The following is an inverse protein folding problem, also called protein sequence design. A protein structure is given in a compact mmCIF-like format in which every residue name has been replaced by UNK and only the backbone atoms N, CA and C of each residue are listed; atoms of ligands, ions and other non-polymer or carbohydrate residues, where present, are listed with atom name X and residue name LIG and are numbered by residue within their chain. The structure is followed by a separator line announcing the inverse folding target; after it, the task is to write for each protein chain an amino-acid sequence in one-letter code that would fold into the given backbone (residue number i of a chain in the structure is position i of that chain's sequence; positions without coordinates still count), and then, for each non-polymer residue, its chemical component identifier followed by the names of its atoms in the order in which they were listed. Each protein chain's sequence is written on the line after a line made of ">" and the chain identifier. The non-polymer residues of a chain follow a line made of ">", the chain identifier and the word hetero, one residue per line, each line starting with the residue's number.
data_IF_483060204766
#
_entry.id   IF_483060204766
#
_cell.length_a   1.000
_cell.length_b   1.000
_cell.length_c   1.000
_cell.angle_alpha   90.00
_cell.angle_beta   90.00
_cell.angle_gamma   90.00
#
_symmetry.space_group_name_H-M   'P 1'
#
loop_
_entity.id
_entity.type
_entity.pdbx_description
1 polymer ?
#
# COMPACT_ATOMS: atom_id res chain seq x y z
N UNK A 1 5.79 -2.94 4.74
CA UNK A 1 5.41 -4.06 3.56
C UNK A 1 5.29 -5.15 3.74
N UNK A 2 4.91 -6.27 2.79
CA UNK A 2 5.23 -8.16 3.15
C UNK A 2 4.85 -8.80 1.82
N UNK A 3 5.57 -9.89 1.40
CA UNK A 3 4.96 -10.62 0.48
C UNK A 3 4.33 -11.30 0.56
N UNK A 4 2.82 -11.84 0.28
CA UNK A 4 2.51 -13.20 0.28
C UNK A 4 3.05 -14.85 0.56
N UNK A 5 3.90 -15.04 -0.03
CA UNK A 5 4.33 -16.26 -0.31
C UNK A 5 6.15 -16.24 0.59
N UNK A 6 6.23 -17.23 1.43
CA UNK A 6 7.64 -17.97 1.49
C UNK A 6 9.06 -17.73 -0.06
N UNK A 7 9.85 -17.40 0.52
CA UNK A 7 10.75 -18.17 -0.63
C UNK A 7 11.06 -19.63 -0.75
N UNK A 8 11.49 -19.79 -2.03
CA UNK A 8 11.88 -21.06 -2.53
C UNK A 8 12.82 -21.61 -1.36
N UNK A 9 12.67 -22.82 -1.01
CA UNK A 9 13.72 -23.72 -0.21
C UNK A 9 15.09 -23.56 -0.44
N UNK A 10 16.34 -22.80 -0.18
CA UNK A 10 17.37 -22.89 -0.54
C UNK A 10 18.01 -23.78 -1.08
N UNK A 11 18.04 -24.93 -0.46
CA UNK A 11 18.49 -26.09 -0.83
C UNK A 11 18.08 -26.52 -2.83
N UNK A 12 16.80 -26.12 -3.04
CA UNK A 12 16.50 -26.04 -4.39
C UNK A 12 17.14 -25.11 -5.54
N UNK A 13 17.48 -23.70 -4.70
CA UNK A 13 18.30 -22.36 -5.41
C UNK A 13 19.71 -23.09 -5.88
N UNK A 14 20.38 -24.02 -5.23
CA UNK A 14 21.58 -24.55 -5.20
C UNK A 14 21.59 -26.11 -5.93
N UNK A 15 20.68 -26.27 -6.39
CA UNK A 15 20.99 -27.82 -7.40
C UNK A 15 21.84 -27.17 -8.82
N UNK A 16 20.99 -26.72 -9.84
CA UNK A 16 21.76 -25.45 -11.06
C UNK A 16 20.97 -24.10 -11.03
N UNK A 17 21.60 -23.78 -12.07
CA UNK A 17 21.24 -21.97 -12.28
C UNK A 17 19.99 -22.48 -13.36
N UNK A 18 20.49 -23.58 -14.07
CA UNK A 18 18.31 -23.30 -14.95
C UNK A 18 17.37 -23.42 -13.56
N UNK A 19 16.95 -24.40 -12.69
CA UNK A 19 16.46 -24.37 -11.28
C UNK A 19 16.09 -23.42 -10.59
N UNK A 20 17.15 -22.50 -10.52
CA UNK A 20 17.38 -21.57 -9.93
C UNK A 20 16.46 -20.46 -10.38
N UNK A 21 16.62 -20.12 -11.95
CA UNK A 21 16.06 -19.40 -12.77
C UNK A 21 14.76 -19.78 -12.32
N UNK A 22 13.99 -20.99 -12.78
CA UNK A 22 12.31 -21.14 -12.99
C UNK A 22 11.50 -20.86 -11.53
N UNK A 23 12.62 -21.44 -10.23
CA UNK A 23 11.80 -21.30 -9.04
C UNK A 23 11.59 -20.25 -8.80
N UNK A 24 12.74 -18.98 -9.12
CA UNK A 24 13.12 -17.38 -9.05
C UNK A 24 11.44 -17.03 -9.32
N UNK A 25 11.53 -17.16 -10.57
CA UNK A 25 10.69 -16.78 -11.61
C UNK A 25 8.73 -17.38 -11.37
N UNK A 26 9.04 -18.59 -11.07
CA UNK A 26 7.83 -18.82 -10.16
C UNK A 26 7.41 -18.52 -9.11
N UNK A 27 7.87 -18.44 -7.86
CA UNK A 27 7.95 -17.29 -6.84
C UNK A 27 7.49 -16.21 -7.09
N UNK A 28 8.24 -15.45 -7.44
CA UNK A 28 7.81 -13.69 -7.99
C UNK A 28 6.43 -13.86 -9.22
N UNK A 29 6.10 -14.60 -9.80
CA UNK A 29 5.41 -14.81 -10.90
C UNK A 29 3.69 -15.08 -9.67
N UNK A 30 3.88 -15.92 -8.36
CA UNK A 30 2.62 -16.02 -7.98
C UNK A 30 2.63 -15.00 -6.44
N UNK A 31 3.86 -14.30 -5.81
CA UNK A 31 3.60 -13.54 -4.96
C UNK A 31 3.51 -12.11 -5.10
N UNK A 32 2.26 -11.76 -4.20
CA UNK A 32 2.78 -10.24 -4.38
C UNK A 32 2.71 -9.51 -3.21
N UNK A 33 2.95 -8.44 -3.40
CA UNK A 33 4.08 -7.48 -2.72
C UNK A 33 2.79 -6.29 -1.96
N UNK A 34 2.82 -6.44 -0.62
CA UNK A 34 1.50 -5.72 0.04
C UNK A 34 2.09 -4.69 0.59
N UNK A 35 1.77 -3.44 -0.07
CA UNK A 35 2.50 -1.89 0.65
C UNK A 35 0.80 -1.41 1.24
N UNK A 36 1.17 -1.51 2.45
CA UNK A 36 -0.40 -0.66 3.58
C UNK A 36 0.28 0.65 3.86
N UNK A 37 -0.38 1.48 2.94
CA UNK A 37 0.05 3.22 2.65
C UNK A 37 0.10 3.86 4.57
N UNK A 38 -1.09 3.42 4.64
CA UNK A 38 -1.32 4.35 6.66
C UNK A 38 -0.74 3.36 7.61
N UNK A 39 0.26 2.38 6.89
CA UNK A 39 0.67 1.69 8.15
C UNK A 39 1.62 2.11 8.81
N UNK A 40 1.35 2.62 10.38
CA UNK A 40 2.75 3.52 11.01
C UNK A 40 2.61 4.49 10.55
N UNK A 41 1.08 5.76 10.81
CA UNK A 41 1.06 7.17 10.25
C UNK A 41 1.65 8.11 10.67
N UNK A 42 1.89 8.17 11.96
CA UNK A 42 2.62 8.61 12.89
C UNK A 42 3.94 9.19 12.33
N UNK A 43 4.80 8.17 11.72
CA UNK A 43 6.06 7.78 11.14
C UNK A 43 6.44 8.30 9.57
N UNK A 44 5.98 9.43 9.17
CA UNK A 44 6.52 9.74 7.70
C UNK A 44 7.87 8.87 6.96
N UNK A 45 8.66 9.81 7.83
CA UNK A 45 10.53 9.42 7.74
C UNK A 45 10.52 8.22 7.49
N UNK A 46 9.93 7.38 8.44
CA UNK A 46 10.53 5.39 8.75
C UNK A 46 9.74 5.09 7.12
N UNK A 47 8.57 5.40 6.86
CA UNK A 47 7.64 4.72 5.99
C UNK A 47 8.96 5.57 4.25
N UNK A 48 9.21 6.42 4.12
CA UNK A 48 9.95 6.79 3.24
C UNK A 48 11.30 6.33 2.71
N UNK A 49 11.98 5.77 4.13
CA UNK A 49 13.65 5.50 4.14
C UNK A 49 12.89 3.55 3.77
N UNK A 50 11.84 3.14 4.28
CA UNK A 50 11.66 1.97 3.96
C UNK A 50 11.19 1.77 2.27
N UNK A 51 10.63 2.49 2.05
CA UNK A 51 10.55 2.70 0.53
C UNK A 51 11.62 2.74 -0.25
N UNK A 52 12.43 3.93 -0.02
CA UNK A 52 13.80 3.86 -0.05
C UNK A 52 15.05 2.66 -0.52
N UNK A 53 15.01 2.30 0.50
CA UNK A 53 15.39 1.26 1.14
C UNK A 53 15.01 -0.16 -0.14
N UNK A 54 13.65 -0.61 -0.02
CA UNK A 54 13.17 -1.37 -1.03
C UNK A 54 14.16 -1.20 -2.49
N UNK A 55 13.95 0.13 -2.88
CA UNK A 55 14.27 0.93 -4.35
C UNK A 55 15.46 0.55 -4.34
N UNK A 56 16.58 0.81 -3.41
CA UNK A 56 17.84 1.06 -3.82
C UNK A 56 18.36 -0.56 -3.33
N UNK A 57 18.14 -1.58 -2.80
CA UNK A 57 18.52 -2.87 -2.80
C UNK A 57 18.47 -3.28 -4.62
N UNK A 58 19.64 -3.97 -4.88
CA UNK A 58 19.99 -4.93 -6.27
C UNK A 58 19.14 -5.79 -6.61
N UNK A 59 19.13 -6.63 -5.43
CA UNK A 59 18.08 -7.64 -5.59
C UNK A 59 16.48 -7.40 -5.44
N UNK A 60 15.90 -6.34 -5.18
CA UNK A 60 14.72 -5.81 -4.31
C UNK A 60 13.57 -6.69 -4.98
N UNK A 61 12.62 -7.65 -3.96
CA UNK A 61 11.87 -8.05 -4.35
C UNK A 61 10.88 -7.41 -5.63
N UNK A 62 10.68 -5.89 -5.46
CA UNK A 62 9.98 -4.80 -6.43
C UNK A 62 10.33 -4.93 -7.88
N UNK A 63 11.60 -5.43 -8.47
CA UNK A 63 12.06 -5.12 -9.80
C UNK A 63 11.33 -6.29 -10.24
N UNK A 64 11.28 -7.72 -9.39
CA UNK A 64 10.65 -9.12 -9.75
C UNK A 64 9.25 -9.25 -9.63
N UNK A 65 8.50 -8.78 -8.75
CA UNK A 65 6.92 -8.59 -8.44
C UNK A 65 5.93 -8.66 -9.62
N UNK A 66 5.22 -9.76 -9.90
CA UNK A 66 4.17 -9.29 -10.74
C UNK A 66 2.85 -8.67 -10.43
N UNK A 67 3.18 -8.46 -8.92
CA UNK A 67 1.35 -7.96 -8.26
C UNK A 67 2.04 -7.26 -7.26
N UNK A 68 1.16 -6.19 -7.02
CA UNK A 68 1.39 -4.94 -6.29
C UNK A 68 0.18 -4.90 -5.25
N UNK A 69 -0.20 -4.93 -4.21
CA UNK A 69 -1.17 -4.95 -3.23
C UNK A 69 -1.63 -3.44 -2.43
N UNK A 70 -1.68 -2.40 -3.01
CA UNK A 70 -1.77 -1.05 -2.38
C UNK A 70 -3.35 -0.79 -1.20
N UNK A 71 -3.00 -0.68 -0.07
CA UNK A 71 -4.31 -0.76 1.12
C UNK A 71 -4.42 1.00 1.46
N UNK A 72 -5.30 1.57 1.04
CA UNK A 72 -5.44 2.65 2.05
C UNK A 72 -6.49 2.27 3.25
N UNK A 73 -6.03 2.77 4.10
CA UNK A 73 -7.37 2.97 5.29
C UNK A 73 -7.88 3.88 6.37
N UNK A 74 -8.88 4.40 6.61
CA UNK A 74 -9.00 5.74 6.99
C UNK A 74 -10.34 5.50 7.75
N UNK A 75 -10.17 7.13 8.70
CA UNK A 75 -11.54 6.40 9.66
C UNK A 75 -12.37 7.85 9.63
N UNK A 76 -12.71 8.17 8.73
CA UNK A 76 -13.32 10.03 8.47
C UNK A 76 -14.54 9.84 9.73
N UNK A 77 -15.43 8.73 10.17
CA UNK A 77 -16.27 9.10 10.83
C UNK A 77 -16.04 9.33 12.29
N UNK A 78 -14.58 8.92 12.74
CA UNK A 78 -13.99 9.09 14.17
C UNK A 78 -13.15 10.38 14.13
N UNK A 79 -12.71 10.82 12.68
CA UNK A 79 -11.70 12.05 12.97
C UNK A 79 -13.18 13.29 12.67
N UNK A 80 -13.78 13.06 12.24
CA UNK A 80 -15.19 13.81 12.46
C UNK A 80 -15.51 14.28 13.96
N UNK A 81 -15.58 12.96 14.57
CA UNK A 81 -16.06 12.45 15.77
C UNK A 81 -15.52 13.44 16.51
N UNK A 82 -14.46 13.34 16.70
CA UNK A 82 -13.23 14.08 17.49
C UNK A 82 -12.65 15.35 17.37
N UNK A 83 -13.47 15.96 16.18
CA UNK A 83 -13.42 17.33 15.89
C UNK A 83 -11.80 17.65 15.85
N UNK A 84 -11.07 16.71 15.30
CA UNK A 84 -9.41 16.54 15.18
C UNK A 84 -9.25 18.42 14.35
N UNK A 85 -8.26 19.28 15.08
CA UNK A 85 -7.98 20.45 14.58
C UNK A 85 -7.01 20.13 13.57
N UNK A 86 -6.53 18.57 12.92
CA UNK A 86 -5.22 18.38 12.32
C UNK A 86 -5.43 17.66 11.23
N UNK A 87 -6.85 18.10 11.17
CA UNK A 87 -7.47 16.66 9.89
C UNK A 87 -6.36 16.96 8.81
N UNK A 88 -6.31 18.41 8.36
CA UNK A 88 -5.82 18.91 7.31
C UNK A 88 -4.49 18.09 7.25
N UNK A 89 -3.91 18.23 7.94
CA UNK A 89 -2.12 17.79 8.16
C UNK A 89 -2.04 16.23 8.17
N UNK A 90 -3.22 15.31 8.50
CA UNK A 90 -3.88 14.38 8.60
C UNK A 90 -3.86 13.63 6.82
N UNK A 91 -4.47 14.52 6.31
CA UNK A 91 -4.70 14.13 4.85
C UNK A 91 -3.62 14.74 4.13
N UNK A 92 -3.01 15.61 4.02
CA UNK A 92 -1.57 16.34 3.63
C UNK A 92 -0.43 15.02 3.63
N UNK A 93 -0.36 14.49 4.93
CA UNK A 93 0.60 13.25 5.47
C UNK A 93 0.03 11.62 4.53
N UNK A 94 -1.37 11.59 4.07
CA UNK A 94 -1.79 10.72 3.81
C UNK A 94 -1.17 11.22 2.09
N UNK A 95 -1.43 11.97 1.50
CA UNK A 95 -0.90 12.53 0.20
C UNK A 95 0.27 11.99 0.14
N UNK A 96 1.29 12.78 1.08
CA UNK A 96 2.84 12.64 0.81
C UNK A 96 3.30 11.04 1.03
N UNK A 97 2.39 10.38 1.23
CA UNK A 97 2.27 8.50 1.93
C UNK A 97 2.01 8.40 0.40
N UNK A 98 1.22 8.59 0.15
CA UNK A 98 0.47 8.15 -1.14
C UNK A 98 1.43 8.04 -2.48
N UNK A 99 1.54 9.67 -2.77
CA UNK A 99 3.05 10.46 -3.57
C UNK A 99 4.02 9.01 -3.59
N UNK A 100 4.93 8.93 -2.33
CA UNK A 100 6.16 8.11 -2.04
C UNK A 100 6.18 7.00 -2.55
N UNK A 101 4.46 6.12 -2.51
CA UNK A 101 4.16 4.76 -2.62
C UNK A 101 4.35 4.72 -4.68
N UNK A 102 3.05 5.90 -5.01
CA UNK A 102 3.40 5.71 -6.28
C UNK A 102 4.50 6.11 -6.68
N UNK A 103 5.70 6.95 -6.50
CA UNK A 103 6.83 7.18 -7.54
C UNK A 103 7.83 5.76 -6.50
N UNK A 104 7.49 4.66 -6.18
CA UNK A 104 8.29 3.85 -5.51
C UNK A 104 7.67 2.80 -6.86
N UNK A 105 6.33 2.53 -6.62
CA UNK A 105 6.01 1.69 -7.61
C UNK A 105 6.42 1.95 -9.32
N UNK A 106 6.24 2.83 -9.41
CA UNK A 106 6.26 3.89 -10.78
C UNK A 106 7.95 3.61 -11.51
N UNK A 107 8.98 4.14 -10.17
CA UNK A 107 10.45 3.54 -10.51
C UNK A 107 11.07 2.19 -10.33
N UNK A 108 10.16 1.65 -9.63
CA UNK A 108 11.13 0.50 -9.33
C UNK A 108 10.45 -0.98 -9.85
N UNK A 109 8.89 -1.43 -9.99
CA UNK A 109 8.23 -2.09 -10.23
C UNK A 109 8.06 -2.70 -12.10
N UNK A 110 9.15 -2.21 -12.56
CA UNK A 110 9.71 -3.13 -14.05
C UNK A 110 8.64 -3.88 -14.22
N UNK A 111 8.35 -5.43 -13.48
CA UNK A 111 7.72 -6.35 -14.23
C UNK A 111 6.46 -6.27 -13.42
N UNK A 112 5.66 -5.21 -13.39
CA UNK A 112 4.49 -5.60 -12.95
C UNK A 112 3.27 -5.89 -13.87
N UNK A 113 2.31 -6.74 -13.48
CA UNK A 113 1.38 -7.34 -14.59
C UNK A 113 -0.05 -6.82 -13.70
N UNK A 114 0.10 -6.33 -12.27
CA UNK A 114 -1.67 -6.58 -11.55
C UNK A 114 -1.10 -5.30 -10.44
N UNK A 115 -1.55 -4.97 -10.53
CA UNK A 115 -1.97 -3.20 -9.53
C UNK A 115 -3.16 -3.36 -8.60
N UNK A 116 -3.36 -3.61 -8.02
CA UNK A 116 -5.04 -3.67 -6.58
C UNK A 116 -5.00 -2.96 -5.75
N UNK A 117 -5.62 -1.43 -5.54
CA UNK A 117 -5.94 -0.87 -4.92
C UNK A 117 -6.59 -0.71 -3.79
N UNK A 118 -6.71 -0.75 -2.71
CA UNK A 118 -7.62 -0.83 -2.28
C UNK A 118 -8.14 0.46 -1.05
N UNK A 119 -9.20 0.81 -1.26
CA UNK A 119 -9.49 1.99 -0.19
C UNK A 119 -10.61 1.13 0.49
N UNK A 120 -10.27 1.59 2.07
CA UNK A 120 -11.26 1.51 3.31
C UNK A 120 -11.64 2.62 3.78
N UNK A 121 -12.55 2.87 4.64
CA UNK A 121 -12.97 3.93 4.62
C UNK A 121 -14.30 3.87 6.06
N UNK A 122 -14.36 4.37 7.07
CA UNK A 122 -15.70 4.63 7.83
C UNK A 122 -16.87 5.66 7.01
N UNK A 123 -16.77 6.80 6.56
CA UNK A 123 -17.82 7.81 5.78
C UNK A 123 -17.45 7.71 4.29
N UNK A 124 -18.70 7.29 3.42
CA UNK A 124 -18.83 7.75 2.31
C UNK A 124 -19.74 9.12 2.02
N UNK A 125 -18.99 9.80 2.22
CA UNK A 125 -19.89 11.43 1.91
C UNK A 125 -18.81 12.15 0.40
N UNK A 126 -19.17 13.18 0.37
CA UNK A 126 -18.44 13.75 -1.12
C UNK A 126 -17.13 14.25 -0.84
N UNK A 127 -16.83 14.65 0.38
CA UNK A 127 -15.62 15.05 1.09
C UNK A 127 -14.33 13.69 1.06
N UNK A 128 -14.99 12.75 1.25
CA UNK A 128 -13.93 11.21 1.66
C UNK A 128 -14.26 10.65 -0.05
N UNK A 129 -15.54 10.82 -0.67
CA UNK A 129 -14.68 10.26 -2.21
C UNK A 129 -13.79 11.54 -2.41
N UNK A 130 -14.23 12.69 -2.97
CA UNK A 130 -12.74 13.52 -3.30
C UNK A 130 -11.68 13.08 -2.69
N UNK A 131 -11.67 12.95 -1.38
CA UNK A 131 -9.87 12.37 -1.06
C UNK A 131 -9.69 11.15 -2.01
N UNK A 132 -10.11 10.24 -1.50
CA UNK A 132 -10.05 8.88 -2.17
C UNK A 132 -9.60 9.64 -3.86
N UNK A 133 -10.19 9.79 -4.16
CA UNK A 133 -10.25 10.04 -6.00
C UNK A 133 -8.84 10.46 -6.11
N UNK A 134 -8.42 12.01 -5.47
CA UNK A 134 -7.47 12.82 -5.27
C UNK A 134 -5.94 11.35 -4.59
N UNK A 135 -6.26 10.72 -3.95
CA UNK A 135 -5.01 9.98 -3.54
C UNK A 135 -4.91 8.85 -4.13
N UNK A 136 -5.97 8.46 -4.97
CA UNK A 136 -5.87 6.83 -5.93
C UNK A 136 -5.48 7.21 -7.09
N UNK A 137 -5.84 8.40 -7.73
CA UNK A 137 -5.81 9.10 -9.39
C UNK A 137 -4.05 8.90 -9.91
N UNK A 138 -3.56 9.29 -9.18
CA UNK A 138 -2.22 8.93 -9.64
C UNK A 138 -1.56 7.51 -9.85
N UNK A 139 -2.26 6.64 -8.96
CA UNK A 139 -2.14 4.93 -9.59
C UNK A 139 -3.16 4.60 -11.03
N UNK A 140 -3.98 5.08 -11.07
CA UNK A 140 -4.66 4.34 -12.20
C UNK A 140 -4.18 4.67 -13.62
N UNK A 141 -2.91 5.95 -13.24
CA UNK A 141 -2.43 6.29 -14.68
C UNK A 141 -0.91 5.17 -15.02
N UNK A 142 -0.74 4.37 -14.14
CA UNK A 142 -0.04 2.84 -14.57
C UNK A 142 -0.92 2.28 -15.43
N UNK A 143 -1.91 2.05 -15.43
CA UNK A 143 -2.93 0.97 -16.35
C UNK A 143 -2.42 1.52 -17.85
N UNK A 144 -1.89 2.76 -18.22
CA UNK A 144 -1.52 3.30 -19.30
C UNK A 144 0.00 2.60 -19.88
N UNK A 145 0.67 2.62 -18.74
CA UNK A 145 2.20 1.54 -18.86
C UNK A 145 2.09 0.61 -19.28
N UNK A 146 3.22 -0.17 -19.90
CA UNK A 146 3.67 -1.24 -20.35
C UNK A 146 4.80 -1.98 -19.57
N UNK A 147 4.91 -2.88 -18.85
CA UNK A 147 6.29 -3.48 -18.34
C UNK A 147 6.93 -4.11 -19.35
N UNK A 148 8.16 -4.06 -18.32
CA UNK A 148 9.38 -4.91 -18.77
C UNK A 148 9.28 -5.96 -20.31
N UNK A 149 8.10 -6.70 -20.41
CA UNK A 149 7.74 -7.83 -21.29
C UNK A 149 6.89 -7.42 -22.20
N UNK A 150 6.72 -6.17 -22.38
CA UNK A 150 5.39 -6.24 -23.51
C UNK A 150 4.27 -5.74 -22.88
N UNK A 151 3.91 -6.13 -21.60
CA UNK A 151 2.63 -6.30 -21.01
C UNK A 151 2.11 -5.29 -20.46
N UNK A 152 0.80 -4.60 -20.76
CA UNK A 152 0.16 -3.42 -20.08
C UNK A 152 -0.45 -3.72 -18.54
N UNK A 153 -0.02 -2.86 -17.88
CA UNK A 153 -0.36 -3.38 -16.47
C UNK A 153 -2.26 -3.04 -16.14
N UNK A 154 -2.42 -4.51 -15.53
CA UNK A 154 -3.92 -4.57 -15.24
C UNK A 154 -4.10 -3.42 -13.86
N UNK A 155 -4.88 -2.36 -13.50
CA UNK A 155 -5.25 -2.09 -12.21
C UNK A 155 -6.08 -2.30 -11.98
N UNK A 156 -6.57 -2.28 -10.66
CA UNK A 156 -8.07 -3.19 -10.15
C UNK A 156 -8.11 -2.44 -9.07
N UNK A 157 -9.49 -1.91 -8.61
CA UNK A 157 -9.93 -0.93 -7.61
C UNK A 157 -10.96 -1.70 -6.91
N UNK A 158 -10.74 -1.81 -5.61
CA UNK A 158 -11.60 -2.37 -4.49
C UNK A 158 -11.85 -1.13 -3.42
N UNK A 159 -13.23 -0.84 -2.97
CA UNK A 159 -13.41 0.02 -1.48
C UNK A 159 -14.22 -1.12 -1.01
N UNK A 160 -14.46 -0.22 -0.01
CA UNK A 160 -14.64 -0.69 1.52
C UNK A 160 -15.38 0.56 2.19
N UNK A 161 -16.60 0.79 2.34
CA UNK A 161 -17.31 1.80 3.19
C UNK A 161 -17.94 1.06 4.26
N UNK A 162 -17.47 1.48 5.46
CA UNK A 162 -18.59 0.67 6.60
C UNK A 162 -19.71 1.70 6.78
N UNK A 163 -20.64 0.44 7.34
CA UNK A 163 -22.21 0.50 7.21
C UNK A 163 -22.48 1.63 8.70
N UNK A 164 -22.93 2.53 9.03
CA UNK A 164 -23.03 3.47 10.11
C UNK A 164 -23.39 2.26 11.32
N UNK A 165 -22.78 2.88 12.36
CA UNK A 165 -22.68 1.90 13.62
C UNK A 165 -22.06 0.33 13.60
N UNK A 166 -21.22 0.26 12.49
CA UNK A 166 -20.80 -1.19 11.95
C UNK A 166 -19.03 -0.94 13.37
N UNK A 167 -19.01 -2.02 14.08
CA UNK A 167 -18.24 -2.21 14.89
C UNK A 167 -17.22 -3.56 14.57
N UNK A 168 -15.88 -2.80 14.75
CA UNK A 168 -14.78 -3.58 14.32
C UNK A 168 -13.99 -4.24 14.94
N UNK A 169 -13.52 -5.74 15.11
CA UNK A 169 -13.31 -6.52 15.89
C UNK A 169 -11.60 -6.21 15.78
N UNK A 170 -10.83 -6.34 16.88
CA UNK A 170 -9.21 -6.21 17.16
C UNK A 170 -8.28 -7.09 15.90
N UNK A 171 -7.98 -6.37 15.38
CA UNK A 171 -6.67 -6.49 14.40
C UNK A 171 -7.79 -6.59 12.55
N UNK A 172 -8.90 -5.73 12.78
CA UNK A 172 -9.13 -5.19 11.53
C UNK A 172 -8.80 -4.06 11.49
N UNK A 173 -8.45 -3.69 9.91
CA UNK A 173 -8.03 -2.32 9.44
C UNK A 173 -8.04 -1.41 9.92
N UNK A 174 -9.69 -0.83 9.92
CA UNK A 174 -9.96 0.18 10.51
C UNK A 174 -10.26 0.03 12.05
N UNK A 175 -10.35 -0.73 12.52
CA UNK A 175 -10.21 -0.77 13.92
C UNK A 175 -8.36 -0.54 14.36
N UNK A 176 -7.48 -1.12 13.95
CA UNK A 176 -5.87 -0.85 14.14
C UNK A 176 -5.39 1.06 13.71
N UNK A 177 -6.94 1.19 12.92
CA UNK A 177 -6.19 2.93 12.07
C UNK A 177 -6.86 3.77 13.61
N UNK A 178 -7.84 3.61 13.51
CA UNK A 178 -9.16 4.26 15.02
C UNK A 178 -7.74 4.40 16.10
N UNK A 179 -7.28 3.17 16.45
CA UNK A 179 -6.57 3.39 17.84
C UNK A 179 -5.01 3.59 17.37
N UNK A 180 -4.64 4.22 16.61
CA UNK A 180 -4.05 4.90 16.05
C UNK A 180 -3.85 6.36 15.94
N UNK A 181 -4.94 6.77 15.51
CA UNK A 181 -5.48 8.38 14.96
C UNK A 181 -5.62 8.94 16.40
N UNK A 182 -6.31 8.02 17.31
CA UNK A 182 -6.60 8.38 18.69
C UNK A 182 -5.12 8.82 19.17
N UNK A 183 -4.44 7.98 18.82
CA UNK A 183 -2.76 8.28 19.95
C UNK A 183 -2.33 9.83 19.28
N UNK A 184 -2.49 9.89 18.30
CA UNK A 184 -1.74 11.24 17.04
C UNK A 184 -2.73 12.19 17.78
N UNK A 185 -3.97 12.46 17.74
CA UNK A 185 -5.05 13.07 17.65
C UNK A 185 -4.78 14.07 19.05
N UNK A 186 -5.23 12.95 19.93
CA UNK A 186 -5.23 13.00 21.37
C UNK A 186 -3.50 13.49 22.54
N UNK A 187 -3.14 12.30 21.99
CA UNK A 187 -1.59 12.38 22.43
C UNK A 187 -1.00 13.31 21.94
N UNK A 188 -0.79 13.86 20.65
CA UNK A 188 -0.03 14.94 19.96
C UNK A 188 1.38 13.64 19.52
N UNK A 189 1.26 12.68 19.45
CA UNK A 189 2.39 11.66 19.21
C UNK A 189 2.54 11.28 17.72
N UNK A 190 3.10 12.44 17.24
CA UNK A 190 3.76 12.70 16.18
C UNK A 190 5.37 12.05 16.54
N UNK A 191 5.79 10.93 15.96
CA UNK A 191 7.04 10.43 16.73
C UNK A 191 8.50 9.79 15.60
#
# INVERSE_FOLDING_TARGET
>A
MKLSDWPPPVKLLLINRQLYAEAVQWHYARTTLFLNVCQGFSHLSFFEDMLDMIQKQPHSPLRKVRKIFVRFTWDGVFLDAVNAPNTDMLDSVLQCRSQAAYNTIAAGADNLELLTIQWMDTKCDEVAIERRTRITAPFLTLAHRINRAGVPIKVVESEYWAKPGESFARGHPLHTRRVEFWGIVRGGKWR
#
